data_IF_768359773109
#
_entry.id   IF_768359773109
#
_cell.length_a   1.000
_cell.length_b   1.000
_cell.length_c   1.000
_cell.angle_alpha   90.00
_cell.angle_beta   90.00
_cell.angle_gamma   90.00
#
_symmetry.space_group_name_H-M   'P 1'
#
loop_
_entity.id
_entity.type
_entity.pdbx_description
1 polymer ?
#
# COMPACT_ATOMS: atom_id res chain seq x y z
N UNK A 1 -4.71 14.14 11.36
CA UNK A 1 -4.79 15.77 11.37
C UNK A 1 -3.25 16.35 10.12
N UNK A 2 -2.06 15.02 10.89
CA UNK A 2 -0.83 14.93 10.38
C UNK A 2 -0.60 14.54 9.06
N UNK A 3 -1.71 13.53 8.66
CA UNK A 3 -1.64 12.47 7.47
C UNK A 3 -1.90 13.26 5.87
N UNK A 4 -2.77 14.91 6.65
CA UNK A 4 -3.75 15.56 5.49
C UNK A 4 -2.76 16.67 5.02
N UNK A 5 -2.22 17.26 6.11
CA UNK A 5 -1.12 18.37 5.88
C UNK A 5 0.00 17.33 4.71
N UNK A 6 0.52 16.53 5.15
CA UNK A 6 1.85 15.79 3.87
C UNK A 6 1.12 15.64 2.84
N UNK A 7 -0.13 15.01 3.07
CA UNK A 7 -0.96 14.77 1.56
C UNK A 7 -0.80 15.93 0.71
N UNK A 8 -1.15 16.84 1.35
CA UNK A 8 -1.49 18.45 0.56
C UNK A 8 -0.27 18.83 -0.07
N UNK A 9 1.11 18.53 0.47
CA UNK A 9 2.36 18.83 -0.06
C UNK A 9 3.08 18.21 -1.39
N UNK A 10 2.15 16.95 -1.91
CA UNK A 10 2.62 16.09 -2.35
C UNK A 10 2.54 16.76 -4.02
N UNK A 11 3.71 17.05 -3.87
CA UNK A 11 3.95 17.56 -5.60
C UNK A 11 3.61 16.25 -6.68
N UNK A 12 3.10 15.97 -7.96
CA UNK A 12 2.92 14.91 -8.39
C UNK A 12 3.95 15.18 -9.77
N UNK A 13 4.72 15.81 -9.53
CA UNK A 13 5.83 15.84 -10.01
C UNK A 13 7.37 14.86 -9.11
N UNK A 14 7.67 15.85 -7.71
CA UNK A 14 7.88 14.64 -6.78
C UNK A 14 8.23 13.43 -6.95
N UNK A 15 6.65 13.03 -7.20
CA UNK A 15 6.20 11.74 -6.98
C UNK A 15 6.88 10.85 -8.53
N UNK A 16 6.29 11.38 -9.65
CA UNK A 16 6.96 11.24 -10.96
C UNK A 16 8.41 10.98 -10.69
N UNK A 17 8.93 11.76 -10.11
CA UNK A 17 10.58 11.83 -10.28
C UNK A 17 11.12 10.57 -9.04
N UNK A 18 10.38 10.54 -7.98
CA UNK A 18 10.34 9.65 -6.91
C UNK A 18 10.17 8.29 -7.54
N UNK A 19 9.20 7.82 -8.41
CA UNK A 19 9.40 6.47 -8.82
C UNK A 19 10.39 6.42 -10.00
N UNK A 20 10.90 7.33 -11.22
CA UNK A 20 12.18 7.68 -11.87
C UNK A 20 13.21 6.91 -11.40
N UNK A 21 13.47 7.71 -10.53
CA UNK A 21 14.70 7.36 -9.07
C UNK A 21 14.82 5.98 -8.97
N UNK A 22 13.52 5.49 -8.45
CA UNK A 22 13.84 4.20 -8.08
C UNK A 22 13.48 3.26 -9.34
N UNK A 23 13.09 3.00 -9.88
CA UNK A 23 12.87 2.54 -11.32
C UNK A 23 14.77 2.68 -11.92
N UNK A 24 15.16 3.86 -11.70
CA UNK A 24 16.79 3.32 -11.78
C UNK A 24 17.29 2.90 -11.09
N UNK A 25 17.63 2.79 -10.14
CA UNK A 25 18.01 1.91 -8.93
C UNK A 25 17.64 0.20 -9.04
N UNK A 26 16.17 0.18 -9.54
CA UNK A 26 15.81 -1.17 -9.91
C UNK A 26 16.66 -1.86 -11.02
N UNK A 27 17.53 -0.98 -11.72
CA UNK A 27 18.68 -1.68 -12.71
C UNK A 27 19.13 -2.14 -12.11
N UNK A 28 19.84 -2.27 -10.84
CA UNK A 28 21.14 -2.22 -10.59
C UNK A 28 20.79 -3.23 -9.04
N UNK A 29 19.85 -2.88 -8.61
CA UNK A 29 19.43 -3.64 -7.34
C UNK A 29 18.45 -4.75 -7.69
N UNK A 30 18.69 -5.75 -7.67
CA UNK A 30 18.00 -6.90 -8.32
C UNK A 30 17.54 -7.62 -7.01
N UNK A 31 16.45 -8.68 -7.14
CA UNK A 31 15.89 -9.47 -6.18
C UNK A 31 16.92 -10.12 -5.64
N UNK A 32 18.16 -11.11 -6.35
CA UNK A 32 19.25 -11.84 -6.33
C UNK A 32 20.04 -11.13 -4.98
N UNK A 33 20.80 -10.01 -5.78
CA UNK A 33 21.53 -9.73 -5.05
C UNK A 33 21.40 -8.14 -4.10
N UNK A 34 20.19 -7.78 -3.79
CA UNK A 34 20.08 -6.95 -2.93
C UNK A 34 18.52 -6.99 -2.35
N UNK A 35 18.05 -8.00 -1.99
CA UNK A 35 16.72 -8.24 -2.01
C UNK A 35 15.74 -7.45 -0.93
N UNK A 36 16.11 -7.52 0.07
CA UNK A 36 15.76 -6.04 0.80
C UNK A 36 15.86 -4.37 0.13
N UNK A 37 16.87 -4.07 -0.33
CA UNK A 37 17.04 -2.52 -1.28
C UNK A 37 16.03 -2.80 -2.37
N UNK A 38 15.67 -3.55 -3.09
CA UNK A 38 14.90 -4.20 -4.15
C UNK A 38 13.77 -3.82 -3.77
N UNK A 39 13.07 -4.41 -2.28
CA UNK A 39 11.93 -4.55 -2.02
C UNK A 39 11.33 -3.53 -1.37
N UNK A 40 12.42 -2.28 -1.06
CA UNK A 40 12.32 -0.81 -0.73
C UNK A 40 11.69 0.07 -1.72
N UNK A 41 12.92 -0.05 -2.81
CA UNK A 41 12.27 0.68 -3.82
C UNK A 41 11.12 0.35 -4.84
N UNK A 42 10.70 -0.91 -4.63
CA UNK A 42 9.46 -1.63 -4.94
C UNK A 42 7.93 -1.35 -4.30
N UNK A 43 8.27 -1.20 -2.73
CA UNK A 43 7.38 -0.38 -1.86
C UNK A 43 7.28 0.99 -1.96
N UNK A 44 8.16 2.18 -2.10
CA UNK A 44 8.38 2.69 -2.64
C UNK A 44 7.60 3.68 -3.72
N UNK A 45 7.96 2.53 -4.78
CA UNK A 45 7.12 3.28 -5.98
C UNK A 45 5.29 2.58 -5.57
N UNK A 46 4.96 1.77 -5.67
CA UNK A 46 3.77 1.59 -4.86
C UNK A 46 3.12 2.79 -4.17
N UNK A 47 3.70 3.18 -3.17
CA UNK A 47 3.56 4.30 -2.66
C UNK A 47 3.09 5.78 -2.99
N UNK A 48 3.86 6.00 -4.02
CA UNK A 48 3.86 7.04 -4.79
C UNK A 48 3.22 7.33 -6.17
N UNK A 49 2.57 5.78 -6.87
CA UNK A 49 1.63 5.07 -7.63
C UNK A 49 0.48 5.61 -7.00
N UNK A 50 0.04 5.25 -5.29
CA UNK A 50 -1.42 5.65 -4.81
C UNK A 50 -1.30 6.70 -4.31
N UNK A 51 -0.40 8.01 -4.17
CA UNK A 51 -0.39 8.88 -3.86
C UNK A 51 -0.86 9.99 -5.30
N UNK A 52 -0.18 9.36 -6.36
CA UNK A 52 -0.55 10.27 -7.35
C UNK A 52 -2.29 9.62 -7.97
N UNK A 53 -2.53 8.43 -7.48
CA UNK A 53 -3.60 7.96 -7.74
C UNK A 53 -5.21 9.12 -6.90
N UNK A 54 -4.18 9.03 -5.92
CA UNK A 54 -5.38 9.80 -4.80
C UNK A 54 -5.39 11.13 -5.41
N UNK A 55 -4.73 12.08 -5.49
CA UNK A 55 -4.55 13.62 -5.91
C UNK A 55 -4.95 13.46 -7.48
N UNK A 56 -4.68 12.71 -8.59
CA UNK A 56 -5.35 12.54 -9.46
C UNK A 56 -6.91 11.97 -9.31
N UNK A 57 -7.20 11.99 -8.36
CA UNK A 57 -8.68 10.77 -8.47
C UNK A 57 -9.07 10.02 -9.58
N UNK A 58 -7.99 8.68 -9.82
CA UNK A 58 -8.27 7.88 -10.82
C UNK A 58 -7.56 6.85 -10.62
N UNK A 59 -7.85 5.98 -11.06
CA UNK A 59 -7.78 4.43 -10.42
C UNK A 59 -6.00 3.97 -11.82
N UNK A 60 -5.83 4.35 -12.50
CA UNK A 60 -4.88 4.21 -13.93
C UNK A 60 -3.56 3.93 -13.00
N UNK A 61 -3.23 4.02 -11.91
CA UNK A 61 -1.87 3.68 -11.36
C UNK A 61 -2.07 2.29 -10.19
N UNK A 62 -3.36 2.52 -9.87
CA UNK A 62 -3.39 0.61 -9.38
C UNK A 62 -2.64 -0.63 -9.25
N UNK A 63 -3.03 -0.56 -10.56
CA UNK A 63 -2.56 -1.92 -10.82
C UNK A 63 -1.07 -2.24 -10.96
N UNK A 64 -0.02 -1.05 -10.93
CA UNK A 64 1.06 -0.85 -11.22
C UNK A 64 1.49 -0.79 -9.46
N UNK A 65 0.81 -0.21 -8.52
CA UNK A 65 0.94 -0.18 -7.55
C UNK A 65 0.58 -1.47 -6.57
N UNK A 66 -0.50 -2.51 -6.90
CA UNK A 66 -0.41 -3.28 -6.39
C UNK A 66 0.55 -4.52 -6.92
N UNK A 67 1.63 -4.76 -8.20
CA UNK A 67 2.31 -4.90 -8.48
C UNK A 67 3.41 -5.09 -7.58
N UNK A 68 3.74 -4.06 -7.87
CA UNK A 68 5.15 -3.46 -6.82
C UNK A 68 4.82 -3.48 -5.44
N UNK A 69 3.61 -3.84 -4.78
CA UNK A 69 3.96 -4.25 -3.48
C UNK A 69 3.20 -5.84 -2.86
N UNK A 70 2.91 -6.23 -4.17
CA UNK A 70 3.01 -7.98 -4.12
C UNK A 70 4.43 -8.26 -4.90
N UNK A 71 5.28 -7.84 -4.88
CA UNK A 71 6.57 -8.09 -5.61
C UNK A 71 7.70 -7.68 -3.58
N UNK A 72 7.02 -7.33 -2.58
CA UNK A 72 8.15 -6.89 -1.37
C UNK A 72 7.48 -7.78 -0.98
N UNK A 73 6.66 -8.69 -1.17
CA UNK A 73 5.89 -10.21 -0.18
C UNK A 73 6.74 -11.17 -0.91
N UNK A 74 7.54 -11.07 -1.43
CA UNK A 74 8.91 -12.36 -2.19
C UNK A 74 10.24 -12.03 -0.82
N UNK A 75 9.88 -11.05 -0.54
CA UNK A 75 11.51 -10.54 0.63
C UNK A 75 10.87 -10.56 1.98
N UNK A 76 10.03 -9.82 2.31
CA UNK A 76 8.87 -9.80 3.33
C UNK A 76 7.87 -10.83 3.71
N UNK A 77 8.22 -11.82 3.85
CA UNK A 77 7.26 -13.16 4.60
C UNK A 77 6.52 -12.82 5.92
N UNK A 78 5.22 -13.09 5.85
CA UNK A 78 4.68 -13.24 7.21
C UNK A 78 5.68 -14.14 8.62
N UNK A 79 6.35 -15.23 7.79
CA UNK A 79 7.06 -16.01 8.88
C UNK A 79 8.38 -15.18 9.19
N UNK A 80 8.78 -15.35 8.49
CA UNK A 80 10.06 -14.77 9.05
C UNK A 80 10.15 -12.90 9.31
N UNK A 81 9.48 -11.66 8.89
CA UNK A 81 9.29 -10.45 8.87
C UNK A 81 7.74 -10.11 9.23
N UNK A 82 7.08 -10.94 10.38
CA UNK A 82 5.57 -10.59 10.40
C UNK A 82 5.27 -8.96 9.85
N UNK A 83 5.87 -8.06 10.63
CA UNK A 83 5.72 -6.76 11.06
C UNK A 83 5.37 -5.72 9.18
N UNK A 84 6.97 -6.19 8.74
CA UNK A 84 7.17 -5.36 7.01
C UNK A 84 6.05 -6.03 6.51
N UNK A 85 5.57 -7.94 6.54
CA UNK A 85 4.72 -8.29 5.75
C UNK A 85 3.21 -7.86 5.99
N UNK A 86 2.92 -6.99 7.28
CA UNK A 86 1.55 -6.00 7.58
C UNK A 86 1.75 -4.66 7.20
N UNK A 87 2.77 -4.21 7.04
CA UNK A 87 2.92 -3.25 6.39
C UNK A 87 2.37 -2.93 5.18
N UNK A 88 2.80 -3.86 4.03
CA UNK A 88 2.66 -4.16 2.99
C UNK A 88 1.03 -4.89 2.66
N UNK A 89 0.12 -6.15 3.94
CA UNK A 89 -0.86 -6.07 3.87
C UNK A 89 -1.60 -4.99 3.82
N UNK A 90 -1.38 -3.59 4.47
CA UNK A 90 -2.07 -2.57 4.48
C UNK A 90 -2.02 -1.83 3.30
N UNK A 91 -0.70 -1.84 2.80
CA UNK A 91 -0.67 -1.12 1.58
C UNK A 91 -1.48 -1.35 0.71
N UNK A 92 -1.67 -2.74 0.30
CA UNK A 92 -2.40 -3.18 -0.83
C UNK A 92 -4.05 -3.34 -0.67
N UNK A 93 -4.18 -2.96 1.08
CA UNK A 93 -5.74 -2.73 1.23
C UNK A 93 -5.77 -1.09 0.79
N UNK A 94 -5.11 -0.21 1.29
CA UNK A 94 -5.23 1.26 0.46
C UNK A 94 -5.58 0.88 -1.01
N UNK A 95 -4.81 0.32 -1.65
CA UNK A 95 -5.03 -0.01 -3.07
C UNK A 95 -6.27 -0.45 -3.65
N UNK A 96 -6.71 -1.32 -2.68
CA UNK A 96 -8.43 -2.14 -3.58
C UNK A 96 -9.45 -1.17 -2.74
N UNK A 97 -9.04 -0.45 -1.58
CA UNK A 97 -10.18 0.61 -1.27
C UNK A 97 -9.94 1.64 -2.08
N UNK A 98 -8.76 2.11 -3.14
CA UNK A 98 -9.31 2.87 -3.85
C UNK A 98 -9.85 3.03 -5.21
N UNK A 99 -8.99 1.46 -5.89
CA UNK A 99 -10.53 0.67 -6.66
C UNK A 99 -12.07 0.57 -6.60
N UNK A 100 -12.13 0.38 -5.13
CA UNK A 100 -13.52 0.03 -5.01
C UNK A 100 -13.95 2.04 -5.14
N UNK A 101 -13.39 2.83 -4.59
CA UNK A 101 -14.01 4.12 -4.87
C UNK A 101 -13.94 4.57 -5.95
N UNK A 102 -13.22 4.01 -7.11
CA UNK A 102 -12.82 4.48 -8.32
C UNK A 102 -13.59 4.13 -9.67
N UNK A 103 -14.76 3.17 -8.93
CA UNK A 103 -15.59 2.54 -9.58
C UNK A 103 -15.86 0.62 -9.46
N UNK A 104 -14.96 0.36 -8.61
CA UNK A 104 -14.38 -1.22 -8.63
C UNK A 104 -15.09 -1.78 -7.87
N UNK A 105 -16.34 -1.08 -7.01
CA UNK A 105 -17.41 -1.65 -6.31
C UNK A 105 -17.47 -2.60 -5.25
N UNK A 106 -18.14 -2.84 -4.27
CA UNK A 106 -18.28 -3.93 -3.42
C UNK A 106 -17.05 -5.22 -3.58
N UNK A 107 -16.90 -5.48 -3.96
CA UNK A 107 -15.95 -6.61 -4.84
C UNK A 107 -14.57 -6.07 -4.06
N UNK A 108 -14.09 -5.06 -4.61
CA UNK A 108 -12.82 -4.67 -4.19
C UNK A 108 -12.55 -3.67 -2.86
N UNK A 109 -14.08 -3.51 -2.24
CA UNK A 109 -14.25 -3.17 -0.76
C UNK A 109 -13.90 -4.40 0.22
N UNK A 110 -14.73 -5.19 -0.31
CA UNK A 110 -14.49 -6.73 0.35
C UNK A 110 -12.59 -6.90 0.41
N UNK A 111 -12.22 -7.09 -1.03
CA UNK A 111 -10.92 -7.36 -0.86
C UNK A 111 -9.90 -6.38 0.02
N UNK A 112 -10.17 -5.04 0.01
CA UNK A 112 -9.58 -4.22 1.03
C UNK A 112 -9.83 -4.67 2.67
N UNK A 113 -11.25 -4.78 3.01
CA UNK A 113 -10.79 -5.21 4.22
C UNK A 113 -10.38 -6.87 4.67
N UNK A 114 -10.32 -7.64 3.67
CA UNK A 114 -9.07 -8.70 3.76
C UNK A 114 -7.92 -8.47 4.15
N UNK A 115 -7.06 -7.58 2.86
CA UNK A 115 -5.79 -6.71 3.24
C UNK A 115 -5.68 -6.28 4.77
N UNK A 116 -6.53 -5.50 5.33
CA UNK A 116 -6.48 -4.63 6.61
C UNK A 116 -6.50 -5.54 7.85
N UNK A 117 -7.55 -6.96 7.73
CA UNK A 117 -7.25 -7.87 8.58
C UNK A 117 -6.26 -8.66 8.42
N UNK A 118 -5.57 -8.77 7.63
CA UNK A 118 -3.96 -9.51 7.36
C UNK A 118 -2.79 -8.61 7.72
N UNK A 119 -3.14 -7.13 7.44
CA UNK A 119 -2.21 -6.30 8.14
C UNK A 119 -2.39 -6.77 9.83
N UNK A 120 -3.43 -6.19 10.29
CA UNK A 120 -3.91 -6.59 11.47
C UNK A 120 -3.29 -7.56 12.49
N UNK A 121 -3.93 -8.59 11.80
CA UNK A 121 -2.96 -9.94 12.27
C UNK A 121 -1.34 -9.92 12.34
N UNK A 122 -0.65 -9.88 10.98
CA UNK A 122 0.52 -9.54 11.00
C UNK A 122 1.22 -8.51 11.93
N UNK A 123 0.61 -7.32 12.33
CA UNK A 123 0.72 -6.41 13.48
C UNK A 123 0.96 -7.17 14.56
N UNK A 124 -0.41 -7.62 15.01
CA UNK A 124 -0.23 -8.76 16.09
C UNK A 124 0.97 -9.94 16.42
N UNK A 125 1.05 -10.31 15.25
CA UNK A 125 2.17 -11.57 15.62
C UNK A 125 3.47 -10.78 15.65
N UNK A 126 3.61 -9.88 15.27
CA UNK A 126 5.30 -8.86 15.26
C UNK A 126 5.16 -8.24 16.99
N UNK A 127 4.07 -8.29 17.54
CA UNK A 127 4.05 -7.12 18.60
C UNK A 127 4.32 -5.31 18.51
N UNK A 128 3.80 -5.67 17.24
CA UNK A 128 3.95 -4.23 16.72
C UNK A 128 1.94 -3.17 17.16
N UNK A 129 1.75 -2.99 18.07
CA UNK A 129 0.48 -2.56 18.54
C UNK A 129 -0.07 -1.27 17.44
N UNK A 130 1.09 -0.56 17.80
CA UNK A 130 0.83 1.22 17.54
C UNK A 130 -0.49 1.44 16.38
N UNK A 131 -0.21 0.61 15.24
CA UNK A 131 -0.69 0.57 13.63
C UNK A 131 -2.42 -0.01 13.88
N UNK A 132 -2.26 -1.03 14.75
CA UNK A 132 -3.62 -2.07 15.36
C UNK A 132 -4.78 -0.77 15.26
N UNK A 133 -4.89 0.06 15.86
CA UNK A 133 -6.14 0.63 16.11
C UNK A 133 -6.26 1.84 14.65
N UNK A 134 -5.80 2.37 13.45
CA UNK A 134 -5.75 2.91 12.66
C UNK A 134 -6.55 1.88 11.68
N UNK A 135 -5.77 0.95 11.43
CA UNK A 135 -6.22 -0.25 10.45
C UNK A 135 -7.57 -0.72 11.28
N UNK A 136 -8.00 -0.60 12.05
CA UNK A 136 -9.69 -1.08 12.54
C UNK A 136 -10.24 -0.02 12.07
N UNK A 137 -9.79 1.28 12.18
CA UNK A 137 -10.67 2.33 11.60
C UNK A 137 -10.81 2.55 10.02
N UNK A 138 -9.81 1.90 9.02
CA UNK A 138 -10.08 1.78 7.88
C UNK A 138 -11.19 0.76 7.55
N UNK A 139 -10.59 -0.34 8.57
CA UNK A 139 -11.74 -1.74 8.06
C UNK A 139 -13.24 -0.86 8.40
N UNK A 140 -13.57 -0.20 9.26
CA UNK A 140 -14.95 0.66 9.77
C UNK A 140 -15.30 1.33 8.42
N UNK A 141 -14.39 2.31 7.78
CA UNK A 141 -14.75 2.98 7.39
C UNK A 141 -14.66 2.21 5.65
N UNK A 142 -14.73 0.99 5.57
CA UNK A 142 -14.93 -0.07 4.01
C UNK A 142 -15.97 -0.29 4.42
N UNK A 143 -16.62 -0.78 5.65
CA UNK A 143 -18.04 -1.36 5.62
C UNK A 143 -18.94 -0.44 5.43
N UNK A 144 -18.54 0.85 6.36
CA UNK A 144 -19.53 1.95 6.12
C UNK A 144 -19.76 2.42 4.30
N UNK A 145 -18.76 2.02 3.50
CA UNK A 145 -19.11 2.48 2.10
C UNK A 145 -19.72 1.37 1.58
N UNK A 146 -19.49 0.15 1.85
CA UNK A 146 -20.25 -1.24 1.51
C UNK A 146 -21.50 -0.89 1.87
N UNK A 147 -22.30 -0.12 3.59
CA UNK A 147 -23.35 -0.30 3.65
C UNK A 147 -24.23 1.19 3.19
N UNK A 148 -23.85 1.95 2.19
CA UNK A 148 -24.52 3.44 1.77
C UNK A 148 -24.95 2.57 0.28
N UNK A 149 -23.96 1.97 -0.54
CA UNK A 149 -24.09 1.69 -1.82
C UNK A 149 -25.40 0.34 -1.94
#
# INVERSE_FOLDING_TARGET
ALQWLSMSEADPGKLAASIAARRAALEVLTFETSPVDWANAQNGIGMSLINLGNLERTGKYLDEAEAAFKATLKVFTRESQPMQWAFEQNNLGDVHWNRGSYGGGNAEYQKAIEFFENAKQGFTEAGYTIPIPLTDRKIDLVKKQIAKK
#
